data_IF_733582957765
#
_entry.id   IF_733582957765
#
_cell.length_a   1.000
_cell.length_b   1.000
_cell.length_c   1.000
_cell.angle_alpha   90.00
_cell.angle_beta   90.00
_cell.angle_gamma   90.00
#
_symmetry.space_group_name_H-M   'P 1'
#
loop_
_entity.id
_entity.type
_entity.pdbx_description
1 polymer ?
#
# COMPACT_ATOMS: atom_id res chain seq x y z
N UNK A 1 24.53 2.49 -0.04
CA UNK A 1 23.51 1.51 0.25
C UNK A 1 23.05 1.15 -1.11
N UNK A 2 23.04 0.01 -1.70
CA UNK A 2 22.92 -0.36 -2.95
C UNK A 2 21.71 -1.15 -2.86
N UNK A 3 20.69 0.18 -3.82
CA UNK A 3 18.85 -0.08 -4.05
C UNK A 3 18.81 -1.66 -4.69
N UNK A 4 18.02 -2.39 -3.67
CA UNK A 4 17.21 -3.81 -4.27
C UNK A 4 16.77 -3.99 -6.03
N UNK A 5 17.67 -3.84 -6.95
CA UNK A 5 17.65 -4.16 -8.02
C UNK A 5 16.10 -4.12 -8.27
N UNK A 6 15.57 -4.27 -9.64
CA UNK A 6 14.62 -4.65 -10.42
C UNK A 6 15.13 -6.01 -10.59
N UNK A 7 15.39 -6.97 -10.40
CA UNK A 7 15.58 -8.53 -10.49
C UNK A 7 13.89 -9.60 -11.14
N UNK A 8 14.58 -10.71 -11.89
CA UNK A 8 13.25 -11.50 -12.22
C UNK A 8 12.55 -12.63 -11.23
N UNK A 9 13.18 -12.03 -9.85
CA UNK A 9 12.43 -13.08 -9.22
C UNK A 9 10.69 -12.38 -8.66
N UNK A 10 9.81 -13.32 -8.43
CA UNK A 10 8.18 -12.89 -7.58
C UNK A 10 7.84 -11.43 -7.03
N UNK A 11 9.15 -11.49 -6.07
CA UNK A 11 9.15 -10.56 -4.81
C UNK A 11 9.32 -9.14 -4.75
N UNK A 12 9.63 -8.45 -6.26
CA UNK A 12 9.29 -6.96 -6.32
C UNK A 12 8.20 -6.32 -6.63
N UNK A 13 7.73 -7.16 -7.42
CA UNK A 13 6.15 -6.88 -8.02
C UNK A 13 5.37 -7.30 -6.95
N UNK A 14 5.75 -8.16 -5.84
CA UNK A 14 4.63 -7.60 -4.76
C UNK A 14 5.36 -6.52 -3.92
N UNK A 15 6.75 -5.75 -3.53
CA UNK A 15 6.74 -4.89 -3.31
C UNK A 15 6.59 -3.68 -3.96
N UNK A 16 6.42 -3.55 -5.43
CA UNK A 16 5.87 -2.53 -6.24
C UNK A 16 4.26 -2.70 -5.92
N UNK A 17 3.70 -3.42 -5.65
CA UNK A 17 2.16 -3.34 -5.45
C UNK A 17 1.86 -3.03 -4.26
N UNK A 18 2.54 -3.00 -2.97
CA UNK A 18 2.24 -3.09 -1.50
C UNK A 18 2.72 -1.80 -1.30
N UNK A 19 3.99 -0.67 -2.10
CA UNK A 19 4.50 0.61 -2.18
C UNK A 19 3.05 0.59 -2.96
N UNK A 20 2.50 0.67 -3.71
CA UNK A 20 1.44 1.74 -4.48
C UNK A 20 0.49 1.72 -3.70
N UNK A 21 0.01 0.65 -2.63
CA UNK A 21 -1.47 0.48 -2.35
C UNK A 21 -0.96 1.14 -0.82
N UNK A 22 -0.03 1.40 -0.09
CA UNK A 22 0.46 2.50 0.92
C UNK A 22 0.26 3.78 0.35
N UNK A 23 1.27 4.01 -0.44
CA UNK A 23 0.91 5.52 -1.41
C UNK A 23 -0.36 5.96 -1.15
N UNK A 24 -1.60 5.00 -1.82
CA UNK A 24 -2.80 5.65 -2.44
C UNK A 24 -3.84 5.60 -0.78
N UNK A 25 -3.41 4.69 0.03
CA UNK A 25 -4.08 5.08 1.67
C UNK A 25 -3.43 6.11 2.53
N UNK A 26 -2.25 6.46 1.90
CA UNK A 26 -1.44 7.95 2.60
C UNK A 26 -1.66 8.87 1.97
N UNK A 27 -2.29 9.65 1.17
CA UNK A 27 -2.59 10.72 0.55
C UNK A 27 -3.81 11.22 0.15
N UNK A 28 -3.95 12.07 1.58
CA UNK A 28 -5.57 12.61 1.71
C UNK A 28 -6.02 13.49 0.35
N UNK A 29 -5.01 14.08 -0.38
CA UNK A 29 -5.33 14.99 -1.71
C UNK A 29 -5.61 13.56 -2.95
N UNK A 30 -5.08 12.63 -3.08
CA UNK A 30 -5.26 11.60 -3.77
C UNK A 30 -6.78 11.09 -3.64
N UNK A 31 -6.76 10.42 -2.19
CA UNK A 31 -8.07 10.20 -2.18
C UNK A 31 -9.23 10.87 -2.60
N UNK A 32 -8.89 12.38 -2.10
CA UNK A 32 -10.15 13.00 -2.50
C UNK A 32 -10.49 13.35 -4.10
N UNK A 33 -9.19 13.34 -5.03
CA UNK A 33 -9.48 13.40 -6.36
C UNK A 33 -9.16 12.02 -7.27
N UNK A 34 -9.34 10.60 -6.37
CA UNK A 34 -9.20 9.94 -7.06
C UNK A 34 -10.57 8.69 -6.33
N UNK A 35 -10.32 8.70 -5.38
CA UNK A 35 -11.70 7.91 -4.86
C UNK A 35 -12.96 8.43 -4.54
N UNK A 36 -12.92 9.57 -3.97
CA UNK A 36 -14.37 10.97 -3.97
C UNK A 36 -14.70 10.73 -5.20
N UNK A 37 -14.03 11.04 -6.52
CA UNK A 37 -14.52 11.21 -8.33
C UNK A 37 -14.62 10.28 -8.70
N UNK A 38 -14.27 8.80 -8.02
CA UNK A 38 -14.62 8.05 -8.91
C UNK A 38 -13.40 7.87 -10.48
N UNK A 39 -12.33 8.64 -10.09
CA UNK A 39 -11.12 8.16 -11.18
C UNK A 39 -10.49 6.75 -11.70
N UNK A 40 -11.06 6.52 -12.63
CA UNK A 40 -10.30 4.85 -13.25
C UNK A 40 -9.05 4.97 -13.16
N UNK A 41 -8.33 4.07 -13.26
CA UNK A 41 -6.97 3.49 -13.26
C UNK A 41 -6.51 3.01 -12.02
N UNK A 42 -6.70 3.98 -10.68
CA UNK A 42 -6.72 3.27 -9.72
C UNK A 42 -6.75 2.45 -8.88
N UNK A 43 -8.38 2.30 -9.14
CA UNK A 43 -9.39 0.96 -8.15
C UNK A 43 -9.82 2.22 -6.89
N UNK A 44 -10.34 0.96 -5.96
CA UNK A 44 -10.55 2.21 -4.90
C UNK A 44 -10.32 2.03 -3.03
N UNK A 45 -10.58 2.34 -2.27
CA UNK A 45 -10.08 1.90 -1.05
C UNK A 45 -9.82 0.49 -0.73
N UNK A 46 -10.85 -0.53 -1.01
CA UNK A 46 -11.12 -2.11 -1.37
C UNK A 46 -10.04 -2.65 -1.96
N UNK A 47 -9.79 -2.17 -3.26
CA UNK A 47 -8.45 -2.78 -4.04
C UNK A 47 -7.50 -2.10 -3.74
N UNK A 48 -6.92 -0.94 -3.22
CA UNK A 48 -5.79 -0.52 -2.13
C UNK A 48 -5.56 -1.69 -0.93
N UNK A 49 -6.88 -2.28 -0.26
CA UNK A 49 -6.99 -3.20 1.00
C UNK A 49 -5.93 -4.51 0.12
N UNK A 50 -6.44 -5.11 -0.62
CA UNK A 50 -6.47 -6.17 -1.10
C UNK A 50 -4.99 -6.66 -1.86
N UNK A 51 -4.93 -5.50 -2.49
CA UNK A 51 -3.39 -4.71 -2.83
C UNK A 51 -2.70 -5.46 -1.46
N UNK A 52 -2.71 -5.42 -0.56
CA UNK A 52 -1.80 -5.30 0.83
C UNK A 52 -1.69 -6.99 1.34
N UNK A 53 -2.69 -7.76 1.11
CA UNK A 53 -2.92 -9.06 1.64
C UNK A 53 -3.07 -9.82 0.70
N UNK A 54 -3.83 -10.03 -0.47
CA UNK A 54 -4.41 -11.23 -1.05
C UNK A 54 -3.24 -11.98 -1.97
N UNK A 55 -1.98 -11.41 -2.20
CA UNK A 55 -1.03 -11.90 -3.06
C UNK A 55 0.08 -12.40 -2.01
N UNK A 56 -0.01 -11.74 -0.48
CA UNK A 56 1.03 -11.63 0.14
C UNK A 56 0.77 -12.28 1.14
N UNK A 57 -0.40 -12.66 2.11
CA UNK A 57 -0.70 -13.11 2.97
C UNK A 57 -0.80 -12.53 4.65
N UNK A 58 -0.71 -10.77 4.27
CA UNK A 58 -0.13 -10.23 5.94
C UNK A 58 -1.73 -9.84 6.42
N UNK A 59 -2.92 -10.32 6.12
CA UNK A 59 -4.00 -10.58 7.02
C UNK A 59 -4.00 -11.57 8.06
N UNK A 60 -3.11 -12.34 7.95
CA UNK A 60 -2.84 -13.87 8.38
C UNK A 60 -1.53 -14.09 9.34
N UNK A 61 -0.15 -13.17 8.49
CA UNK A 61 1.22 -13.51 9.37
C UNK A 61 1.66 -12.26 9.05
N UNK A 62 2.39 -11.98 9.70
CA UNK A 62 3.76 -10.59 10.20
C UNK A 62 4.52 -10.84 8.74
N UNK A 63 4.42 -8.97 8.71
CA UNK A 63 5.70 -9.08 7.15
C UNK A 63 7.09 -9.08 7.75
N UNK A 64 7.16 -9.72 8.95
CA UNK A 64 8.66 -9.92 9.53
C UNK A 64 8.89 -11.16 8.53
N UNK A 65 8.56 -12.41 8.29
CA UNK A 65 8.27 -13.63 7.30
C UNK A 65 9.21 -13.01 6.26
N UNK A 66 8.55 -11.82 5.83
CA UNK A 66 9.26 -11.54 4.48
C UNK A 66 10.37 -10.79 4.36
N UNK A 67 11.32 -10.76 5.31
CA UNK A 67 12.48 -9.56 5.44
C UNK A 67 13.24 -10.27 4.79
N UNK A 68 14.20 -9.87 3.58
CA UNK A 68 15.26 -10.19 3.12
C UNK A 68 14.34 -10.51 1.55
N UNK A 69 13.23 -10.48 1.70
CA UNK A 69 12.58 -10.77 0.37
C UNK A 69 11.25 -9.26 0.19
N UNK A 70 10.39 -9.47 0.18
CA UNK A 70 9.50 -8.07 -0.26
C UNK A 70 9.66 -7.06 0.71
N UNK A 71 10.49 -7.40 2.22
CA UNK A 71 11.19 -6.08 2.76
C UNK A 71 12.29 -6.55 3.32
N UNK A 72 12.91 -4.82 3.30
CA UNK A 72 14.10 -4.44 3.86
C UNK A 72 14.98 -5.01 5.19
N UNK A 73 14.30 -4.62 6.04
CA UNK A 73 14.72 -5.22 7.50
C UNK A 73 13.73 -5.10 8.57
N UNK A 74 13.71 -5.88 9.72
CA UNK A 74 12.51 -5.54 10.17
C UNK A 74 11.73 -4.39 10.73
N UNK A 75 12.62 -3.63 10.44
CA UNK A 75 11.71 -1.92 10.59
C UNK A 75 11.13 -1.55 9.31
N UNK A 76 10.85 -1.67 8.74
CA UNK A 76 10.55 -1.52 7.22
C UNK A 76 9.06 -2.27 7.65
N UNK A 77 9.40 -3.80 8.12
CA UNK A 77 8.49 -4.72 8.54
C UNK A 77 7.35 -4.47 9.46
N UNK A 78 7.81 -3.89 10.54
CA UNK A 78 7.41 -3.40 11.46
C UNK A 78 6.07 -2.48 10.96
N UNK A 79 6.72 -1.46 10.49
CA UNK A 79 5.71 -0.64 9.65
C UNK A 79 4.84 -0.41 8.61
N UNK A 80 5.26 -1.85 8.36
CA UNK A 80 3.79 -2.47 7.30
C UNK A 80 2.67 -3.29 7.86
N UNK A 81 2.87 -3.95 9.10
CA UNK A 81 2.60 -4.83 9.94
C UNK A 81 1.34 -3.91 10.41
N UNK A 82 2.08 -2.70 10.85
CA UNK A 82 0.52 -1.61 11.65
C UNK A 82 0.08 -1.19 10.32
N UNK A 83 0.69 -0.96 9.50
CA UNK A 83 -0.45 -0.17 7.83
C UNK A 83 -1.27 -1.07 7.50
N UNK A 84 -0.92 -2.65 7.93
CA UNK A 84 -1.73 -3.65 6.95
C UNK A 84 -3.06 -3.55 8.19
N UNK A 85 -3.04 -3.78 8.84
CA UNK A 85 -3.65 -4.13 10.23
C UNK A 85 -4.47 -3.15 10.60
N UNK A 86 -4.25 -1.61 10.31
CA UNK A 86 -5.12 -0.42 10.56
C UNK A 86 -6.13 -0.83 9.21
N UNK A 87 -5.15 -1.12 7.68
CA UNK A 87 -6.54 -0.93 6.99
C UNK A 87 -7.29 -1.73 6.68
N UNK A 88 -7.02 -3.40 7.27
CA UNK A 88 -8.13 -4.44 7.17
C UNK A 88 -8.79 -4.04 8.61
N UNK A 89 -8.36 -3.87 9.68
CA UNK A 89 -9.36 -2.89 10.60
C UNK A 89 -10.67 -1.93 9.78
N UNK A 90 -10.01 -1.22 9.02
CA UNK A 90 -10.91 -0.34 8.46
C UNK A 90 -11.88 -1.00 7.52
N UNK A 91 -11.64 -2.03 6.48
CA UNK A 91 -12.11 -2.62 5.71
C UNK A 91 -13.44 -3.28 6.44
N UNK A 92 -13.01 -3.94 7.55
CA UNK A 92 -13.91 -4.78 8.55
C UNK A 92 -14.95 -3.85 8.93
N UNK A 93 -14.67 -2.87 9.88
CA UNK A 93 -15.66 -1.79 10.32
C UNK A 93 -16.22 -0.96 9.54
N UNK A 94 -16.01 -0.54 8.31
CA UNK A 94 -16.78 0.62 7.45
C UNK A 94 -17.35 -0.48 6.27
N UNK A 95 -17.11 -1.77 5.84
CA UNK A 95 -17.40 -3.15 4.99
C UNK A 95 -17.01 -2.65 3.56
N UNK A 96 -16.97 -3.67 2.87
CA UNK A 96 -16.25 -3.93 1.54
C UNK A 96 -16.97 -2.88 0.40
N UNK A 97 -18.26 -2.93 0.87
CA UNK A 97 -18.87 -2.44 -0.19
C UNK A 97 -19.41 -1.29 -0.16
N UNK A 98 -18.86 -0.44 0.90
CA UNK A 98 -19.49 0.76 1.40
C UNK A 98 -18.42 1.57 0.51
N UNK A 99 -19.24 3.24 0.07
CA UNK A 99 -18.15 3.95 -0.64
C UNK A 99 -16.97 4.37 0.31
N UNK A 100 -15.88 5.26 -0.65
CA UNK A 100 -14.55 5.90 -0.12
C UNK A 100 -14.93 7.30 0.82
N UNK A 101 -16.21 7.30 0.71
CA UNK A 101 -16.89 8.60 1.49
C UNK A 101 -17.12 8.01 2.88
N UNK A 102 -17.30 6.60 3.27
CA UNK A 102 -17.57 6.03 4.64
C UNK A 102 -16.39 5.91 5.32
N UNK A 103 -14.95 5.65 4.30
CA UNK A 103 -13.77 5.50 4.94
C UNK A 103 -13.49 6.73 5.30
N UNK A 104 -13.40 7.59 4.64
CA UNK A 104 -12.59 9.23 4.40
C UNK A 104 -13.46 10.08 5.37
N UNK A 105 -14.68 9.31 5.79
CA UNK A 105 -15.11 10.13 6.99
C UNK A 105 -15.11 9.31 8.31
N UNK A 106 -14.84 7.78 8.48
CA UNK A 106 -14.42 7.33 9.47
C UNK A 106 -13.57 8.10 10.60
N UNK A 107 -13.59 7.65 11.90
CA UNK A 107 -13.09 8.78 12.67
C UNK A 107 -11.54 7.71 13.05
N UNK A 108 -11.49 7.11 12.76
CA UNK A 108 -9.97 6.36 12.52
C UNK A 108 -8.98 6.39 11.27
N UNK A 109 -9.46 6.93 10.42
CA UNK A 109 -9.11 7.04 9.16
C UNK A 109 -7.91 8.12 9.12
N UNK A 110 -7.56 8.90 9.90
CA UNK A 110 -6.40 9.41 10.15
C UNK A 110 -5.05 8.73 10.23
N UNK A 111 -5.66 8.06 11.46
CA UNK A 111 -5.01 6.88 12.29
C UNK A 111 -4.51 5.75 11.15
N UNK A 112 -5.60 5.43 10.04
CA UNK A 112 -4.72 4.57 8.85
C UNK A 112 -3.89 5.06 8.01
N UNK A 113 -4.30 5.81 7.23
CA UNK A 113 -3.61 7.24 6.64
C UNK A 113 -1.57 7.58 7.12
N UNK A 114 -1.90 7.99 8.18
CA UNK A 114 -0.25 7.86 9.20
C UNK A 114 0.45 7.16 8.92
N UNK A 115 -0.57 5.67 9.36
CA UNK A 115 0.64 4.58 9.09
C UNK A 115 0.90 4.15 8.08
N UNK A 116 0.02 4.06 7.13
CA UNK A 116 0.34 3.63 5.59
C UNK A 116 1.44 5.02 5.25
N UNK A 117 1.75 5.97 5.79
CA UNK A 117 2.07 7.20 4.94
C UNK A 117 3.73 6.55 5.83
N UNK A 118 3.76 6.11 6.78
CA UNK A 118 5.23 6.04 7.75
C UNK A 118 5.63 4.53 6.79
N UNK A 119 5.34 3.87 6.48
CA UNK A 119 5.22 2.35 5.51
C UNK A 119 5.67 3.19 4.05
N UNK A 120 4.68 3.80 3.54
CA UNK A 120 4.93 4.29 2.20
C UNK A 120 6.55 5.01 2.25
N UNK A 121 6.71 5.86 3.08
CA UNK A 121 8.03 6.58 3.03
C UNK A 121 9.42 5.47 3.46
N UNK A 122 9.38 4.52 4.32
CA UNK A 122 9.95 3.78 4.83
C UNK A 122 10.10 2.69 3.20
N UNK A 123 9.52 2.46 2.87
CA UNK A 123 9.64 1.43 1.66
C UNK A 123 10.68 2.65 0.26
N UNK A 124 10.24 3.36 0.40
CA UNK A 124 10.03 4.40 -0.86
C UNK A 124 11.62 5.17 -0.70
N UNK A 125 12.14 5.61 0.28
CA UNK A 125 13.31 6.11 0.42
C UNK A 125 14.30 4.62 0.46
N UNK A 126 13.68 3.41 0.92
CA UNK A 126 14.49 2.10 0.93
C UNK A 126 14.88 2.30 -0.71
N UNK A 127 13.95 2.26 -1.43
CA UNK A 127 14.20 1.83 -2.91
C UNK A 127 14.54 3.22 -3.92
N UNK A 128 14.75 4.17 -2.71
CA UNK A 128 15.67 5.48 -3.67
C UNK A 128 14.74 6.17 -4.58
N UNK A 129 13.35 5.88 -4.55
CA UNK A 129 12.56 6.64 -4.76
C UNK A 129 12.54 7.68 -4.17
N UNK A 130 11.43 8.75 -4.88
CA UNK A 130 11.08 9.98 -3.75
C UNK A 130 9.33 9.55 -3.62
N UNK A 131 9.40 9.41 -2.17
CA UNK A 131 8.35 9.59 -1.62
C UNK A 131 6.78 10.25 -1.42
N UNK A 132 7.24 11.60 -2.20
CA UNK A 132 6.10 12.34 -2.84
C UNK A 132 5.77 12.48 -4.30
N UNK A 133 6.77 11.70 -5.01
CA UNK A 133 6.44 11.81 -6.31
C UNK A 133 4.75 10.93 -6.42
N UNK A 134 3.55 11.43 -7.37
CA UNK A 134 2.55 11.00 -7.66
C UNK A 134 2.23 9.31 -7.84
N UNK A 135 1.43 8.58 -6.77
CA UNK A 135 1.35 7.11 -7.05
C UNK A 135 1.23 6.65 -8.63
N UNK A 136 1.66 5.39 -8.74
CA UNK A 136 1.89 5.23 -10.32
C UNK A 136 0.38 4.08 -10.05
N UNK A 137 -0.25 4.08 -11.93
CA UNK A 137 -1.53 3.88 -11.85
C UNK A 137 -1.61 2.06 -11.81
N UNK A 138 -2.70 1.89 -11.77
CA UNK A 138 -3.24 0.11 -12.29
C UNK A 138 -2.11 -0.03 -13.61
N UNK A 139 -2.33 0.72 -14.37
CA UNK A 139 -1.57 0.24 -15.97
C UNK A 139 -0.46 0.50 -16.14
N UNK A 140 0.06 1.13 -14.97
CA UNK A 140 1.57 1.44 -15.03
C UNK A 140 2.21 0.40 -14.48
N UNK A 141 1.48 0.02 -12.83
CA UNK A 141 2.34 -1.12 -12.43
C UNK A 141 1.98 -2.51 -13.00
N UNK A 142 0.98 -2.46 -14.09
CA UNK A 142 0.71 -4.30 -14.76
C UNK A 142 1.94 -4.32 -15.73
N UNK A 143 2.25 -2.94 -16.60
CA UNK A 143 3.67 -3.11 -17.26
C UNK A 143 4.85 -2.96 -16.58
N UNK A 144 4.96 -2.44 -15.59
CA UNK A 144 6.01 -2.85 -14.57
C UNK A 144 6.24 -3.92 -14.25
N UNK A 145 5.49 -4.30 -13.41
CA UNK A 145 5.37 -5.92 -12.91
C UNK A 145 4.99 -6.95 -13.79
N UNK A 146 4.88 -7.16 -15.42
CA UNK A 146 4.77 -7.86 -16.38
C UNK A 146 5.96 -9.19 -16.66
N UNK A 147 6.07 -9.98 -16.96
CA UNK A 147 6.97 -11.24 -17.37
C UNK A 147 6.33 -10.79 -19.19
#
# INVERSE_FOLDING_TARGET
MGGMPLNDLPWWRWRARMRSALHMLSDPGFQHEAWLTGREGYGDVTDAVYRLVEDTWLDHWSAEKYVGTIFRDAAEAALVDVAVLRAVQMLHEVGADAPASAYLGHPGWPETVRAAREAHVAMAVGDGDDPDAPPKSLDVLRILTRV
#
